data_IF_642566854875
#
_entry.id   IF_642566854875
#
_cell.length_a   1.000
_cell.length_b   1.000
_cell.length_c   1.000
_cell.angle_alpha   90.00
_cell.angle_beta   90.00
_cell.angle_gamma   90.00
#
_symmetry.space_group_name_H-M   'P 1'
#
loop_
_entity.id
_entity.type
_entity.pdbx_description
1 polymer ?
#
# COMPACT_ATOMS: atom_id res chain seq x y z
N UNK A 1 27.21 16.72 4.41
CA UNK A 1 26.26 16.34 3.81
C UNK A 1 25.13 17.68 4.22
N UNK A 2 24.66 17.88 3.14
CA UNK A 2 24.25 19.06 2.49
C UNK A 2 22.59 19.57 3.48
N UNK A 3 22.49 19.86 4.19
CA UNK A 3 21.08 20.36 5.21
C UNK A 3 19.90 20.58 4.31
N UNK A 4 19.94 21.08 2.97
CA UNK A 4 19.12 20.94 1.94
C UNK A 4 18.82 19.21 1.66
N UNK A 5 19.99 18.71 1.47
CA UNK A 5 19.39 16.93 0.65
C UNK A 5 18.29 16.34 1.92
N UNK A 6 19.12 16.61 3.27
CA UNK A 6 17.71 16.17 4.13
C UNK A 6 16.33 16.50 4.58
N UNK A 7 16.47 17.13 4.01
CA UNK A 7 14.80 18.40 4.29
C UNK A 7 14.25 17.65 2.94
N UNK A 8 14.87 17.39 1.90
CA UNK A 8 14.64 16.88 0.55
C UNK A 8 13.79 15.20 0.95
N UNK A 9 15.00 14.46 1.49
CA UNK A 9 14.43 13.19 1.76
C UNK A 9 13.31 12.75 2.57
N UNK A 10 13.45 13.98 3.60
CA UNK A 10 12.52 13.87 4.57
C UNK A 10 11.35 13.90 3.94
N UNK A 11 10.93 14.72 3.17
CA UNK A 11 9.76 15.63 2.51
C UNK A 11 9.47 14.59 1.12
N UNK A 12 10.23 14.01 0.58
CA UNK A 12 9.61 12.14 -0.28
C UNK A 12 9.24 11.34 0.73
N UNK A 13 9.88 10.88 2.11
CA UNK A 13 8.72 9.89 2.91
C UNK A 13 7.43 10.47 3.07
N UNK A 14 7.57 11.38 3.69
CA UNK A 14 6.11 12.22 4.21
C UNK A 14 5.27 11.94 2.78
N UNK A 15 5.83 12.27 1.40
CA UNK A 15 5.15 11.86 0.05
C UNK A 15 4.36 10.52 0.16
N UNK A 16 5.23 9.97 -0.18
CA UNK A 16 4.94 8.23 0.42
C UNK A 16 4.22 7.99 1.39
N UNK A 17 4.31 8.41 2.36
CA UNK A 17 2.94 8.37 3.50
C UNK A 17 1.75 8.49 3.31
N UNK A 18 1.58 9.75 2.93
CA UNK A 18 0.85 10.55 2.31
C UNK A 18 -0.29 9.60 1.35
N UNK A 19 0.63 9.05 0.01
CA UNK A 19 0.06 8.08 -0.80
C UNK A 19 -0.65 6.99 0.03
N UNK A 20 0.12 6.58 0.44
CA UNK A 20 -0.30 5.10 1.50
C UNK A 20 -1.21 5.22 2.08
N UNK A 21 -1.97 6.21 2.98
CA UNK A 21 -3.18 6.45 3.79
C UNK A 21 -4.35 6.95 2.78
N UNK A 22 -3.87 7.87 1.83
CA UNK A 22 -4.95 7.77 0.68
C UNK A 22 -5.86 6.49 0.22
N UNK A 23 -4.43 5.46 -0.27
CA UNK A 23 -4.61 4.51 -0.76
C UNK A 23 -5.64 3.46 -0.27
N UNK A 24 -5.48 3.27 1.73
CA UNK A 24 -5.75 2.08 2.50
C UNK A 24 -7.08 3.08 2.64
N UNK A 25 -7.49 4.43 2.62
CA UNK A 25 -9.03 4.92 2.52
C UNK A 25 -9.49 4.20 1.20
N UNK A 26 -9.04 4.21 0.11
CA UNK A 26 -9.67 3.51 -1.14
C UNK A 26 -10.03 2.43 -0.66
N UNK A 27 -9.02 1.56 -0.25
CA UNK A 27 -9.55 0.06 -0.16
C UNK A 27 -10.28 -0.39 0.92
N UNK A 28 -10.49 0.71 2.33
CA UNK A 28 -11.77 0.95 2.83
C UNK A 28 -12.81 1.11 2.21
N UNK A 29 -13.00 1.76 1.46
CA UNK A 29 -14.27 2.15 0.59
C UNK A 29 -14.57 0.58 -0.11
N UNK A 30 -13.61 0.15 -0.65
CA UNK A 30 -14.20 -1.08 -1.45
C UNK A 30 -14.66 -2.00 -0.38
N UNK A 31 -13.88 -1.89 1.12
CA UNK A 31 -14.62 -3.34 1.49
C UNK A 31 -15.74 -3.09 2.26
N UNK A 32 -16.22 -1.64 2.08
CA UNK A 32 -17.40 -0.99 2.22
C UNK A 32 -18.68 -1.56 1.23
N UNK A 33 -18.37 -1.30 -0.04
CA UNK A 33 -18.53 -1.38 -1.39
C UNK A 33 -18.72 -3.30 -1.32
N UNK A 34 -17.81 -3.97 -1.56
CA UNK A 34 -18.20 -5.38 -1.40
C UNK A 34 -19.01 -5.85 0.37
N UNK A 35 -19.39 -5.15 1.35
CA UNK A 35 -20.28 -5.06 1.95
C UNK A 35 -21.98 -5.18 1.43
N UNK A 36 -22.23 -3.62 1.09
CA UNK A 36 -22.92 -3.26 0.67
C UNK A 36 -23.73 -4.31 -0.80
N UNK A 37 -22.86 -5.03 -1.39
CA UNK A 37 -23.02 -6.14 -2.65
C UNK A 37 -23.43 -6.99 -2.30
N UNK A 38 -22.96 -7.69 -1.29
CA UNK A 38 -23.00 -8.71 -0.23
C UNK A 38 -25.15 -8.95 0.35
N UNK A 39 -25.53 -7.61 0.65
CA UNK A 39 -26.85 -7.42 0.95
C UNK A 39 -27.85 -6.86 0.12
N UNK A 40 -27.57 -6.81 -1.37
CA UNK A 40 -27.84 -6.86 -2.61
C UNK A 40 -28.48 -5.06 -2.53
N UNK A 41 -27.47 -4.16 -2.15
CA UNK A 41 -28.03 -2.68 -2.07
C UNK A 41 -27.21 -2.01 -3.07
N UNK A 42 -26.38 -2.86 -3.52
CA UNK A 42 -25.44 -2.05 -4.95
C UNK A 42 -24.89 -3.16 -5.66
N UNK A 43 -25.35 -2.85 -7.27
CA UNK A 43 -24.61 -3.74 -8.10
C UNK A 43 -22.98 -3.79 -8.00
N UNK A 44 -22.32 -4.87 -8.50
CA UNK A 44 -21.33 -5.16 -9.18
C UNK A 44 -20.79 -4.05 -9.67
N UNK A 45 -19.79 -2.60 -9.31
CA UNK A 45 -19.52 -1.67 -9.43
C UNK A 45 -18.27 -2.25 -10.23
N UNK A 46 -17.56 -3.04 -10.26
CA UNK A 46 -16.40 -3.57 -10.92
C UNK A 46 -16.20 -3.82 -12.13
N UNK A 47 -15.10 -3.36 -12.67
CA UNK A 47 -14.49 -3.84 -14.36
C UNK A 47 -14.70 -5.35 -14.54
N UNK A 48 -15.45 -5.89 -15.20
CA UNK A 48 -14.60 -7.53 -15.93
C UNK A 48 -13.35 -8.10 -15.76
N UNK A 49 -12.73 -8.92 -14.98
CA UNK A 49 -11.32 -9.46 -14.74
C UNK A 49 -10.89 -10.55 -15.75
N UNK A 50 -9.69 -10.38 -15.81
CA UNK A 50 -9.60 -11.22 -17.10
C UNK A 50 -9.65 -12.39 -16.73
N UNK A 51 -9.52 -13.30 -15.56
CA UNK A 51 -9.92 -14.12 -14.99
C UNK A 51 -11.25 -14.72 -14.46
N UNK A 52 -11.65 -15.30 -15.35
CA UNK A 52 -13.23 -14.95 -14.73
C UNK A 52 -13.92 -16.09 -13.68
N UNK A 53 -12.80 -16.46 -13.00
CA UNK A 53 -12.87 -17.37 -11.67
C UNK A 53 -13.07 -15.72 -10.75
N UNK A 54 -12.51 -14.95 -10.69
CA UNK A 54 -12.30 -14.05 -9.76
C UNK A 54 -13.68 -12.79 -9.79
N UNK A 55 -14.46 -13.26 -11.31
CA UNK A 55 -15.29 -12.21 -11.66
C UNK A 55 -16.92 -12.86 -10.79
N UNK A 56 -16.54 -14.43 -10.98
CA UNK A 56 -17.68 -15.24 -10.70
C UNK A 56 -17.70 -15.38 -9.33
N UNK A 57 -16.55 -15.42 -8.03
CA UNK A 57 -16.50 -14.99 -6.44
C UNK A 57 -16.88 -13.86 -6.60
N UNK A 58 -16.53 -12.68 -7.09
CA UNK A 58 -16.98 -11.33 -7.05
C UNK A 58 -18.27 -11.40 -6.90
N UNK A 59 -19.37 -11.51 -7.91
CA UNK A 59 -20.33 -11.55 -8.16
C UNK A 59 -21.24 -12.48 -7.36
N UNK A 60 -21.14 -13.36 -6.94
CA UNK A 60 -22.03 -14.65 -6.70
C UNK A 60 -21.39 -14.82 -4.60
N UNK A 61 -19.85 -14.28 -4.54
CA UNK A 61 -19.94 -13.92 -3.02
C UNK A 61 -18.70 -12.97 -3.02
N UNK A 62 -18.90 -11.81 -2.71
CA UNK A 62 -18.36 -10.81 -2.48
C UNK A 62 -17.73 -10.98 -1.17
N UNK A 63 -18.21 -11.44 -0.36
CA UNK A 63 -17.93 -11.45 1.29
C UNK A 63 -16.49 -11.91 1.44
N UNK A 64 -15.78 -12.93 0.07
CA UNK A 64 -14.56 -13.83 -0.18
C UNK A 64 -13.87 -13.00 -0.23
N UNK A 65 -13.84 -12.10 -1.13
CA UNK A 65 -13.15 -11.07 -1.44
C UNK A 65 -12.63 -9.77 -0.06
N UNK A 66 -13.31 -9.88 0.76
CA UNK A 66 -13.17 -9.05 1.87
C UNK A 66 -12.28 -9.06 2.80
N UNK A 67 -11.82 -10.01 3.38
CA UNK A 67 -10.24 -10.30 4.21
C UNK A 67 -9.09 -9.93 3.27
N UNK A 68 -8.86 -10.02 1.51
CA UNK A 68 -8.10 -9.58 0.94
C UNK A 68 -7.77 -8.28 1.00
N UNK A 69 -9.09 -7.82 0.87
CA UNK A 69 -8.86 -5.69 1.05
C UNK A 69 -8.77 -5.80 2.04
N UNK A 70 -9.53 -5.74 3.48
CA UNK A 70 -8.78 -5.96 4.76
C UNK A 70 -7.75 -5.82 5.16
N UNK A 71 -7.21 -6.65 4.17
CA UNK A 71 -5.72 -7.14 4.59
C UNK A 71 -4.57 -6.35 4.14
N UNK A 72 -5.00 -5.50 2.95
CA UNK A 72 -4.55 -4.63 2.21
C UNK A 72 -4.36 -3.40 2.60
N UNK A 73 -5.44 -2.85 2.92
CA UNK A 73 -5.98 -1.74 3.96
C UNK A 73 -5.26 -1.68 5.36
N UNK A 74 -5.12 -2.61 5.59
CA UNK A 74 -4.32 -2.65 6.98
C UNK A 74 -3.14 -2.50 7.19
N UNK A 75 -2.48 -3.44 5.70
CA UNK A 75 -0.98 -3.25 5.80
C UNK A 75 -0.59 -1.77 5.46
N UNK A 76 -1.33 -1.65 4.03
CA UNK A 76 -1.07 0.05 3.77
C UNK A 76 -1.15 1.17 5.08
N UNK A 77 -2.21 0.87 5.99
CA UNK A 77 -2.53 1.83 7.09
C UNK A 77 -1.05 2.00 8.00
N UNK A 78 -0.73 0.63 8.45
CA UNK A 78 0.51 0.65 9.34
C UNK A 78 1.70 0.84 8.35
N UNK A 79 2.30 0.62 7.37
CA UNK A 79 3.27 1.07 6.38
C UNK A 79 3.09 2.57 6.71
N UNK A 80 2.33 3.14 6.13
CA UNK A 80 2.19 4.99 6.35
C UNK A 80 2.12 5.04 7.59
N UNK A 81 1.95 4.73 8.65
CA UNK A 81 2.14 5.14 10.52
C UNK A 81 3.35 5.32 10.57
N UNK A 82 3.87 3.83 10.45
CA UNK A 82 5.68 3.65 10.22
C UNK A 82 6.42 4.80 9.59
N UNK A 83 6.37 4.86 8.33
CA UNK A 83 6.88 5.92 7.36
C UNK A 83 6.21 7.38 8.11
N UNK A 84 4.94 7.63 8.41
CA UNK A 84 5.23 9.10 9.42
C UNK A 84 5.98 9.16 10.70
N UNK A 85 5.92 8.25 11.42
CA UNK A 85 6.95 8.35 12.45
C UNK A 85 8.57 8.07 12.37
N UNK A 86 9.00 7.87 10.78
CA UNK A 86 10.37 7.42 10.20
C UNK A 86 11.03 6.72 10.71
N UNK A 87 10.06 5.21 10.82
CA UNK A 87 10.69 4.02 11.76
C UNK A 87 11.02 3.13 10.43
N UNK A 88 11.97 2.35 10.52
CA UNK A 88 12.32 1.36 9.52
C UNK A 88 11.96 0.60 9.53
N UNK A 89 10.66 0.21 10.14
CA UNK A 89 10.15 -1.20 9.85
C UNK A 89 8.82 -0.70 9.16
N UNK A 90 8.45 0.50 9.13
CA UNK A 90 7.53 1.10 7.79
C UNK A 90 8.61 1.26 6.39
N UNK A 91 9.06 1.10 6.19
CA UNK A 91 9.89 1.20 5.19
C UNK A 91 10.13 -0.51 4.57
N UNK A 92 10.08 -1.41 5.70
CA UNK A 92 9.98 -3.12 5.08
C UNK A 92 8.80 -3.10 4.75
N UNK A 93 7.91 -2.46 5.66
CA UNK A 93 6.30 -2.92 4.95
C UNK A 93 5.96 -2.82 3.80
N UNK A 94 6.28 -1.23 3.51
CA UNK A 94 5.56 -0.30 2.28
C UNK A 94 6.70 -1.79 1.26
N UNK A 95 7.85 -1.74 1.60
CA UNK A 95 8.52 -2.61 0.34
C UNK A 95 7.54 -3.72 0.32
N UNK A 96 7.30 -4.47 1.40
CA UNK A 96 6.68 -6.00 1.37
C UNK A 96 4.77 -5.50 0.46
N UNK A 97 4.11 -4.67 0.92
CA UNK A 97 2.93 -4.64 0.64
C UNK A 97 3.08 -3.77 -0.85
N UNK A 98 3.82 -3.11 -1.29
CA UNK A 98 3.78 -2.47 -2.63
C UNK A 98 3.89 -3.70 -3.51
N UNK A 99 5.14 -4.57 -2.87
CA UNK A 99 6.02 -5.81 -4.08
C UNK A 99 4.92 -7.35 -4.00
N UNK A 100 4.40 -7.13 -2.95
CA UNK A 100 2.99 -8.11 -2.74
C UNK A 100 1.69 -7.91 -4.00
N UNK A 101 1.30 -6.20 -3.95
CA UNK A 101 0.66 -5.83 -4.92
C UNK A 101 0.87 -6.09 -6.19
N UNK A 102 2.13 -5.26 -6.41
CA UNK A 102 3.05 -5.95 -8.22
C UNK A 102 2.75 -7.24 -8.57
N UNK A 103 2.88 -7.87 -7.59
CA UNK A 103 2.79 -9.65 -8.10
C UNK A 103 1.56 -10.00 -8.03
N UNK A 104 0.46 -9.68 -7.66
CA UNK A 104 -1.03 -10.08 -7.08
C UNK A 104 -1.61 -9.19 -8.47
N UNK A 105 -0.97 -8.12 -8.71
CA UNK A 105 -1.71 -7.17 -9.70
C UNK A 105 -2.24 -8.01 -11.57
N UNK A 106 -1.57 -8.91 -12.00
CA UNK A 106 -1.65 -9.32 -13.14
C UNK A 106 -2.71 -10.12 -12.91
N UNK A 107 -3.09 -10.61 -11.98
CA UNK A 107 -4.32 -11.64 -11.80
C UNK A 107 -5.83 -11.20 -11.40
N UNK A 108 -5.42 -9.52 -10.98
CA UNK A 108 -6.98 -9.02 -10.83
C UNK A 108 -7.09 -7.95 -11.77
N UNK A 109 -6.20 -7.97 -13.13
CA UNK A 109 -6.45 -7.22 -14.12
C UNK A 109 -7.63 -6.73 -14.49
N UNK A 110 -8.84 -6.24 -15.27
CA UNK A 110 -7.60 -4.34 -15.35
C UNK A 110 -8.38 -4.03 -14.07
N UNK A 111 -8.69 -4.36 -12.68
CA UNK A 111 -9.01 -3.61 -12.18
C UNK A 111 -7.92 -3.25 -10.98
N UNK A 112 -7.09 -3.64 -10.91
CA UNK A 112 -5.21 -3.14 -10.43
C UNK A 112 -4.40 -2.60 -11.23
N UNK A 113 -4.74 -2.05 -12.56
CA UNK A 113 -4.01 -2.02 -13.25
C UNK A 113 -3.48 -0.48 -12.92
N UNK A 114 -3.85 0.15 -12.55
CA UNK A 114 -3.80 1.55 -11.92
C UNK A 114 -2.97 1.49 -10.51
N UNK A 115 -3.41 0.59 -9.70
CA UNK A 115 -2.59 0.38 -8.29
C UNK A 115 -0.88 -0.40 -8.51
N UNK A 116 -0.91 -0.78 -9.74
CA UNK A 116 0.17 -1.37 -10.09
C UNK A 116 1.31 -0.40 -10.36
N UNK A 117 0.60 0.32 -10.70
CA UNK A 117 1.70 1.70 -11.49
C UNK A 117 2.46 2.43 -10.13
N UNK A 118 0.67 2.72 -9.28
CA UNK A 118 0.89 3.70 -7.97
C UNK A 118 2.13 3.29 -7.06
N UNK A 119 1.95 1.86 -6.97
CA UNK A 119 2.70 1.25 -6.51
C UNK A 119 4.22 0.91 -6.69
N UNK A 120 4.30 0.55 -7.84
CA UNK A 120 5.80 1.07 -8.45
C UNK A 120 6.43 2.48 -8.53
N UNK A 121 5.65 3.33 -8.68
CA UNK A 121 5.97 4.54 -8.73
C UNK A 121 6.55 4.83 -6.83
N UNK A 122 5.35 4.64 -5.59
CA UNK A 122 5.94 4.40 -4.03
C UNK A 122 7.00 4.00 -4.44
N UNK A 123 7.31 2.72 -4.54
CA UNK A 123 8.66 1.75 -4.42
C UNK A 123 9.90 2.82 -4.79
N UNK A 124 9.88 3.29 -6.02
CA UNK A 124 10.94 4.08 -6.83
C UNK A 124 10.86 5.25 -6.07
N UNK A 125 9.79 6.06 -5.51
CA UNK A 125 10.18 7.40 -4.73
C UNK A 125 10.71 6.69 -3.43
N UNK A 126 10.29 5.73 -3.02
CA UNK A 126 10.82 5.38 -1.50
C UNK A 126 12.19 4.84 -1.52
N UNK A 127 12.66 4.05 -3.30
CA UNK A 127 14.51 3.95 -3.11
C UNK A 127 15.18 5.52 -3.52
N UNK A 128 14.89 6.42 -4.30
CA UNK A 128 15.29 6.98 -4.44
C UNK A 128 15.68 8.24 -2.89
N UNK A 129 14.57 7.99 -2.23
CA UNK A 129 14.96 8.93 -0.96
C UNK A 129 15.76 8.32 0.00
N UNK A 130 15.77 6.69 -0.15
CA UNK A 130 17.02 6.27 1.06
C UNK A 130 18.25 5.92 0.04
N UNK A 131 17.98 5.64 -0.94
CA UNK A 131 19.72 5.94 -1.98
C UNK A 131 20.43 6.79 -1.62
N UNK A 132 19.64 8.44 -1.28
CA UNK A 132 20.53 9.67 -1.05
C UNK A 132 20.96 9.67 0.46
N UNK A 133 20.03 8.68 1.54
CA UNK A 133 20.66 9.01 2.82
C UNK A 133 20.06 7.75 3.38
N UNK A 134 21.10 6.33 4.14
CA UNK A 134 20.82 5.45 4.87
C UNK A 134 20.99 6.12 6.30
N UNK A 135 20.78 7.30 6.24
CA UNK A 135 21.05 8.47 7.57
C UNK A 135 19.87 8.76 8.54
N UNK A 136 18.68 8.60 7.34
CA UNK A 136 17.18 9.10 7.70
C UNK A 136 16.64 8.52 8.39
N UNK A 137 17.36 6.98 9.20
CA UNK A 137 16.53 6.34 10.00
C UNK A 137 17.54 6.15 11.38
N UNK A 138 16.94 6.58 13.15
CA UNK A 138 17.83 6.88 13.81
C UNK A 138 18.39 5.13 14.02
N UNK A 139 19.95 4.84 13.79
CA UNK A 139 20.65 3.91 14.13
C UNK A 139 19.82 3.34 15.98
N UNK A 140 19.41 2.52 15.95
CA UNK A 140 18.93 1.63 17.20
C UNK A 140 20.07 1.76 18.11
N UNK A 141 20.53 3.38 18.92
CA UNK A 141 21.48 2.26 19.68
C UNK A 141 21.63 1.71 20.26
N UNK A 142 22.50 0.84 20.04
CA UNK A 142 22.84 -0.66 21.08
C UNK A 142 23.98 0.29 22.16
N UNK A 143 23.46 0.89 22.98
CA UNK A 143 24.40 1.25 23.97
C UNK A 143 24.80 -0.31 25.18
N UNK A 144 25.42 -1.21 24.24
CA UNK A 144 25.82 -1.68 25.34
C UNK A 144 26.85 -1.30 25.87
N UNK A 145 26.42 -1.01 27.27
CA UNK A 145 27.08 -0.53 28.40
C UNK A 145 28.56 -1.24 28.83
N UNK A 146 29.44 -0.45 28.80
CA UNK A 146 31.19 -0.69 29.34
C UNK A 146 30.98 -0.18 30.76
#
# INVERSE_FOLDING_TARGET
MNSSQTMQNKSLVRLVAVMLAIYALIELSDCITLLLMSFGLVGNPYPAMIFSQFNDLLNNHPLWMLPVFLYFASLRAISALGLFRQRMWGFWTTVLVCTTTILWAPFLMPLTGVEMLIDAAILFLLLLGTLGSLSIFPKTGTNIGS
#
